data_IF_951569953093
#
_entry.id   IF_951569953093
#
_cell.length_a   1.000
_cell.length_b   1.000
_cell.length_c   1.000
_cell.angle_alpha   90.00
_cell.angle_beta   90.00
_cell.angle_gamma   90.00
#
_symmetry.space_group_name_H-M   'P 1'
#
loop_
_entity.id
_entity.type
_entity.pdbx_description
1 polymer ?
#
# COMPACT_ATOMS: atom_id res chain seq x y z
N UNK A 1 -41.61 -8.75 16.56
CA UNK A 1 -41.05 -8.82 15.40
C UNK A 1 -39.80 -7.67 15.87
N UNK A 2 -39.38 -7.38 16.77
CA UNK A 2 -38.26 -6.45 17.34
C UNK A 2 -36.96 -7.02 17.86
N UNK A 3 -36.90 -8.12 17.74
CA UNK A 3 -35.77 -9.11 18.62
C UNK A 3 -34.42 -8.89 17.84
N UNK A 4 -35.13 -9.62 16.15
CA UNK A 4 -33.88 -9.51 15.22
C UNK A 4 -33.30 -8.40 14.86
N UNK A 5 -34.36 -7.36 14.90
CA UNK A 5 -33.91 -5.83 14.49
C UNK A 5 -32.76 -5.10 15.57
N UNK A 6 -33.08 -5.17 17.09
CA UNK A 6 -32.09 -5.12 17.67
C UNK A 6 -30.77 -5.99 17.96
N UNK A 7 -30.77 -7.26 17.44
CA UNK A 7 -29.09 -8.35 17.37
C UNK A 7 -28.90 -7.54 15.88
N UNK A 8 -29.28 -7.03 14.64
CA UNK A 8 -28.68 -6.97 13.71
C UNK A 8 -28.09 -5.03 14.01
N UNK A 9 -28.74 -4.72 14.72
CA UNK A 9 -28.16 -2.97 15.33
C UNK A 9 -27.14 -3.41 15.77
N UNK A 10 -27.18 -4.37 17.03
CA UNK A 10 -25.84 -4.30 17.92
C UNK A 10 -24.63 -4.94 17.28
N UNK A 11 -25.37 -5.55 15.87
CA UNK A 11 -23.87 -6.26 15.18
C UNK A 11 -23.48 -5.26 14.31
N UNK A 12 -24.14 -4.50 13.67
CA UNK A 12 -24.09 -3.44 13.17
C UNK A 12 -22.62 -2.59 13.81
N UNK A 13 -23.04 -2.02 15.16
CA UNK A 13 -22.27 -0.95 16.09
C UNK A 13 -20.94 -1.76 16.03
N UNK A 14 -21.26 -2.98 16.47
CA UNK A 14 -19.92 -4.16 17.00
C UNK A 14 -18.82 -4.26 15.69
N UNK A 15 -19.55 -3.65 14.59
CA UNK A 15 -18.48 -3.66 12.91
C UNK A 15 -18.41 -2.17 13.37
N UNK A 16 -18.81 -1.28 12.97
CA UNK A 16 -18.29 0.20 13.35
C UNK A 16 -17.13 0.30 14.19
N UNK A 17 -17.38 0.24 15.55
CA UNK A 17 -16.34 -0.03 16.33
C UNK A 17 -14.58 -0.85 16.04
N UNK A 18 -15.31 -1.98 15.54
CA UNK A 18 -13.76 -2.77 14.86
C UNK A 18 -13.08 -1.75 13.32
N UNK A 19 -14.49 -1.03 12.86
CA UNK A 19 -13.63 -0.82 11.59
C UNK A 19 -12.90 0.76 12.19
N UNK A 20 -13.01 1.27 13.27
CA UNK A 20 -12.53 2.45 13.49
C UNK A 20 -10.60 2.39 13.94
N UNK A 21 -10.58 0.97 13.67
CA UNK A 21 -9.23 0.54 14.32
C UNK A 21 -8.53 -0.27 12.76
N UNK A 22 -8.10 0.52 11.88
CA UNK A 22 -7.23 -0.31 10.95
C UNK A 22 -5.86 -0.60 11.14
N UNK A 23 -6.14 -1.89 10.87
CA UNK A 23 -5.10 -3.01 10.90
C UNK A 23 -4.61 -3.16 9.69
N UNK A 24 -2.94 -3.44 9.53
CA UNK A 24 -2.25 -4.13 8.24
C UNK A 24 -2.89 -4.94 7.67
N UNK A 25 -3.56 -5.30 6.42
CA UNK A 25 -3.24 -6.66 5.49
C UNK A 25 -3.09 -7.66 5.42
N UNK A 26 -1.64 -6.96 5.27
CA UNK A 26 -0.65 -7.77 4.73
C UNK A 26 0.54 -7.28 5.37
N UNK A 27 1.74 -8.77 5.83
CA UNK A 27 2.75 -7.76 6.13
C UNK A 27 3.79 -7.03 4.68
N UNK A 28 4.07 -5.92 4.99
CA UNK A 28 4.77 -5.40 4.21
C UNK A 28 5.44 -3.49 4.83
N UNK A 29 5.81 -2.95 3.89
CA UNK A 29 7.10 -1.86 4.23
C UNK A 29 5.62 -0.39 4.01
N UNK A 30 5.52 -0.09 5.01
CA UNK A 30 4.92 1.16 4.81
C UNK A 30 5.43 2.37 4.07
N UNK A 31 4.83 2.48 2.73
CA UNK A 31 6.02 3.65 2.07
C UNK A 31 5.58 4.95 2.24
N UNK A 32 3.99 5.14 2.28
CA UNK A 32 3.41 6.50 2.80
C UNK A 32 2.49 5.97 3.30
N UNK A 33 2.92 7.59 4.11
CA UNK A 33 0.80 7.96 5.37
C UNK A 33 0.99 8.86 5.06
N UNK A 34 -0.03 9.09 5.24
CA UNK A 34 -1.32 10.52 4.73
C UNK A 34 -1.88 11.25 5.60
N UNK A 35 -1.79 10.94 6.62
CA UNK A 35 -2.42 10.88 7.83
C UNK A 35 -1.63 11.92 8.79
N UNK A 36 -2.14 12.86 9.78
CA UNK A 36 -1.34 13.32 10.83
C UNK A 36 -2.26 13.58 11.85
N UNK A 37 -2.17 13.56 13.03
CA UNK A 37 -2.75 12.87 14.13
C UNK A 37 -4.01 14.33 14.44
N UNK A 38 -5.18 14.03 14.60
CA UNK A 38 -6.34 15.24 14.44
C UNK A 38 -6.74 15.07 13.24
N UNK A 39 -6.11 14.44 12.00
CA UNK A 39 -7.20 14.67 10.58
C UNK A 39 -8.06 14.02 10.83
N UNK A 40 -9.47 14.91 10.06
CA UNK A 40 -10.65 13.97 9.64
C UNK A 40 -10.38 13.13 8.43
N UNK A 41 -10.86 11.88 8.28
CA UNK A 41 -10.40 10.79 7.56
C UNK A 41 -11.90 10.47 6.97
N UNK A 42 -12.77 11.14 5.97
CA UNK A 42 -13.33 10.37 5.75
C UNK A 42 -14.07 9.68 4.35
N UNK A 43 -12.95 9.15 3.71
CA UNK A 43 -12.60 8.05 2.67
C UNK A 43 -11.37 7.99 1.95
N UNK A 44 -10.30 9.35 2.30
CA UNK A 44 -9.17 9.59 2.29
C UNK A 44 -7.99 8.10 2.61
N UNK A 45 -7.36 7.94 1.43
CA UNK A 45 -6.23 6.91 1.54
C UNK A 45 -5.32 7.38 2.75
N UNK A 46 -5.25 6.25 4.04
CA UNK A 46 -4.51 5.93 5.13
C UNK A 46 -3.22 5.87 5.30
N UNK A 47 -1.95 5.22 3.87
CA UNK A 47 -1.26 4.76 4.23
C UNK A 47 -1.04 3.89 2.67
N UNK A 48 -0.12 3.57 2.22
CA UNK A 48 -0.17 2.60 1.86
C UNK A 48 1.49 1.64 1.71
N UNK A 49 0.81 0.68 2.05
CA UNK A 49 2.09 -0.68 2.62
C UNK A 49 2.23 -1.46 1.15
N UNK A 50 3.21 -2.00 0.53
CA UNK A 50 4.47 -2.30 -0.41
C UNK A 50 4.65 -3.54 0.29
N UNK A 51 4.53 -4.84 -0.45
CA UNK A 51 5.01 -6.00 -0.71
C UNK A 51 6.68 -5.98 -1.34
N UNK A 52 7.83 -5.78 -0.80
CA UNK A 52 8.64 -5.70 -1.43
C UNK A 52 9.52 -7.45 -2.08
N UNK A 53 8.47 -8.30 -1.56
CA UNK A 53 8.90 -9.73 -1.78
C UNK A 53 9.26 -10.49 -3.05
N UNK A 54 8.49 -9.87 -3.74
CA UNK A 54 8.04 -9.86 -5.30
C UNK A 54 8.73 -9.16 -5.79
N UNK A 55 9.72 -8.49 -6.55
CA UNK A 55 10.02 -6.62 -6.90
C UNK A 55 9.91 -7.32 -8.49
N UNK A 56 8.78 -6.98 -9.49
CA UNK A 56 8.39 -7.11 -10.73
C UNK A 56 9.50 -5.94 -11.71
N UNK A 57 10.27 -6.92 -12.13
CA UNK A 57 11.59 -5.89 -13.23
C UNK A 57 10.81 -6.12 -14.89
N UNK A 58 10.35 -4.61 -15.13
CA UNK A 58 9.83 -4.76 -16.46
C UNK A 58 11.41 -4.23 -17.24
N UNK A 59 11.76 -4.76 -17.92
CA UNK A 59 12.56 -4.08 -18.91
C UNK A 59 12.58 -4.58 -20.40
N UNK A 60 12.56 -3.36 -21.06
CA UNK A 60 11.89 -3.15 -22.76
C UNK A 60 13.42 -3.93 -23.08
N UNK A 61 13.61 -4.77 -23.60
CA UNK A 61 15.10 -5.24 -24.43
C UNK A 61 15.01 -5.41 -25.91
N UNK A 62 15.05 -3.86 -26.74
CA UNK A 62 15.42 -3.92 -28.03
C UNK A 62 16.10 -5.39 -28.97
N UNK A 63 15.04 -6.40 -29.42
CA UNK A 63 16.03 -7.47 -29.80
C UNK A 63 17.13 -7.75 -30.23
N UNK A 64 17.59 -6.53 -30.92
CA UNK A 64 19.10 -6.32 -31.63
C UNK A 64 20.24 -6.77 -30.16
N UNK A 65 20.02 -6.69 -29.27
CA UNK A 65 20.53 -6.79 -28.21
C UNK A 65 21.28 -8.37 -27.13
N UNK A 66 19.76 -9.19 -27.97
CA UNK A 66 19.89 -10.31 -27.28
C UNK A 66 20.78 -11.47 -27.52
N UNK A 67 22.09 -10.96 -28.75
CA UNK A 67 23.00 -11.92 -29.08
C UNK A 67 24.40 -11.95 -28.79
N UNK A 68 24.14 -11.20 -27.47
CA UNK A 68 25.73 -10.82 -26.70
C UNK A 68 25.74 -10.66 -25.00
N UNK A 69 24.88 -10.76 -24.44
CA UNK A 69 24.86 -10.59 -22.88
C UNK A 69 24.06 -12.26 -21.84
N UNK A 70 24.79 -12.54 -21.16
CA UNK A 70 24.73 -13.67 -20.45
C UNK A 70 24.37 -13.61 -18.78
N UNK A 71 25.06 -12.12 -18.82
CA UNK A 71 24.36 -11.45 -17.31
C UNK A 71 24.52 -10.08 -17.16
N UNK A 72 23.41 -9.52 -17.36
CA UNK A 72 22.72 -8.27 -17.02
C UNK A 72 22.43 -7.98 -15.60
N UNK A 73 24.00 -7.37 -14.63
CA UNK A 73 24.25 -6.77 -13.10
C UNK A 73 23.36 -5.24 -13.31
N UNK A 74 22.38 -5.38 -12.81
CA UNK A 74 21.54 -3.77 -12.23
C UNK A 74 22.09 -3.07 -11.12
N UNK A 75 22.67 -2.61 -11.31
CA UNK A 75 22.77 -0.88 -10.11
C UNK A 75 22.35 -0.05 -10.18
N UNK A 76 21.16 -0.24 -8.99
CA UNK A 76 20.51 1.18 -9.13
C UNK A 76 20.90 2.35 -8.25
N UNK A 77 21.17 3.19 -8.99
CA UNK A 77 22.04 4.22 -8.26
C UNK A 77 20.57 5.27 -7.71
N UNK A 78 20.54 5.85 -6.41
CA UNK A 78 19.69 6.40 -6.15
C UNK A 78 19.25 7.48 -6.19
N UNK A 79 17.76 8.16 -6.23
CA UNK A 79 17.44 9.31 -7.07
C UNK A 79 17.91 10.57 -6.31
N UNK A 80 18.65 10.82 -6.47
CA UNK A 80 19.78 12.54 -5.68
C UNK A 80 18.08 13.52 -5.70
N UNK A 81 17.60 13.68 -4.51
CA UNK A 81 17.10 14.57 -4.11
C UNK A 81 17.62 16.33 -4.27
N UNK A 82 16.82 16.95 -5.36
CA UNK A 82 17.09 18.44 -5.35
C UNK A 82 16.10 19.17 -5.13
N UNK A 83 17.16 20.20 -4.61
CA UNK A 83 16.24 21.18 -3.51
C UNK A 83 15.48 22.47 -4.35
N UNK A 84 14.14 22.32 -3.93
CA UNK A 84 13.65 23.68 -4.76
C UNK A 84 13.86 24.83 -3.96
N UNK A 85 14.00 25.83 -4.42
CA UNK A 85 14.74 27.04 -4.63
C UNK A 85 12.95 28.00 -4.19
#
# INVERSE_FOLDING_TARGET
MNLKNAESQLKHLAKQISLSRLEAPFAGTITYKDVEKGSVVGGAAVARITDLSKLKLEITIPEKKLRSSSSATISQSAPTCMPAK
#
